data_IF_509131327248
#
_entry.id   IF_509131327248
#
_cell.length_a   1.000
_cell.length_b   1.000
_cell.length_c   1.000
_cell.angle_alpha   90.00
_cell.angle_beta   90.00
_cell.angle_gamma   90.00
#
_symmetry.space_group_name_H-M   'P 1'
#
loop_
_entity.id
_entity.type
_entity.pdbx_description
1 polymer ?
#
# COMPACT_ATOMS: atom_id res chain seq x y z
N UNK A 1 11.23 11.14 1.38
CA UNK A 1 10.82 11.77 0.24
C UNK A 1 10.12 10.54 0.18
N UNK A 2 9.04 10.47 -0.89
CA UNK A 2 8.17 9.43 -1.31
C UNK A 2 8.84 9.68 -2.73
N UNK A 3 8.31 8.00 -3.27
CA UNK A 3 8.04 7.83 -4.87
C UNK A 3 7.00 6.82 -5.56
N UNK A 4 6.12 7.71 -6.38
CA UNK A 4 5.40 6.64 -7.15
C UNK A 4 5.85 5.61 -8.12
N UNK A 5 6.22 4.85 -8.52
CA UNK A 5 6.66 3.40 -9.11
C UNK A 5 6.10 3.02 -10.48
N UNK A 6 5.73 3.41 -11.72
CA UNK A 6 4.89 2.68 -12.24
C UNK A 6 5.37 1.97 -13.24
N UNK A 7 5.13 0.74 -13.29
CA UNK A 7 5.18 -0.28 -14.12
C UNK A 7 4.12 -1.28 -15.24
N UNK A 8 4.19 -2.02 -15.63
CA UNK A 8 3.15 -2.59 -16.58
C UNK A 8 2.77 -3.53 -16.01
N UNK A 9 3.22 -4.21 -14.91
CA UNK A 9 2.73 -5.14 -13.68
C UNK A 9 1.95 -4.42 -12.67
N UNK A 10 2.47 -2.83 -12.92
CA UNK A 10 1.70 -2.47 -11.05
C UNK A 10 2.17 -1.11 -11.08
N UNK A 11 1.56 -0.92 -9.98
CA UNK A 11 1.95 0.68 -9.31
C UNK A 11 2.73 0.41 -7.54
N UNK A 12 3.96 1.21 -7.58
CA UNK A 12 4.46 0.96 -6.03
C UNK A 12 4.40 2.18 -5.76
N UNK A 13 3.69 2.35 -4.36
CA UNK A 13 4.37 3.56 -3.61
C UNK A 13 5.31 3.53 -2.37
N UNK A 14 6.33 4.09 -2.70
CA UNK A 14 7.47 3.97 -1.64
C UNK A 14 7.38 5.63 -0.70
N UNK A 15 7.83 4.96 0.67
CA UNK A 15 8.24 6.47 1.05
C UNK A 15 8.98 5.89 2.69
N UNK A 16 9.74 6.48 2.91
CA UNK A 16 11.36 6.01 3.74
C UNK A 16 11.40 7.40 4.08
N UNK A 17 11.87 7.65 5.25
CA UNK A 17 12.71 8.87 5.99
C UNK A 17 11.44 9.61 5.82
N UNK A 18 10.20 9.58 6.63
CA UNK A 18 9.44 10.77 6.80
C UNK A 18 8.75 10.22 8.21
N UNK A 19 8.68 11.63 8.64
CA UNK A 19 7.82 12.27 10.03
C UNK A 19 6.30 11.89 9.64
N UNK A 20 5.83 12.36 8.81
CA UNK A 20 4.33 12.67 8.59
C UNK A 20 3.53 12.28 7.02
N UNK A 21 2.31 11.74 6.96
CA UNK A 21 1.70 11.24 6.15
C UNK A 21 1.04 12.56 5.35
N UNK A 22 2.12 13.21 4.32
CA UNK A 22 1.62 14.50 3.67
C UNK A 22 0.53 14.66 2.90
N UNK A 23 -0.75 15.22 2.50
CA UNK A 23 -1.45 15.37 1.61
C UNK A 23 -1.23 14.50 0.33
N UNK A 24 0.05 15.46 0.09
CA UNK A 24 0.53 14.64 -1.35
C UNK A 24 1.21 13.43 -1.32
N UNK A 25 1.53 13.00 0.03
CA UNK A 25 1.75 11.25 -0.23
C UNK A 25 0.95 10.62 -0.29
N UNK A 26 0.05 10.97 0.73
CA UNK A 26 -1.86 10.40 0.01
C UNK A 26 -2.44 10.31 -1.19
N UNK A 27 -2.19 11.83 -1.57
CA UNK A 27 -2.61 11.30 -3.08
C UNK A 27 -2.10 10.86 -3.54
N UNK A 28 -0.78 10.27 -3.95
CA UNK A 28 0.54 10.04 -4.17
C UNK A 28 -0.44 8.42 -4.23
N UNK A 29 -0.41 7.95 -3.46
CA UNK A 29 -0.79 6.40 -2.92
C UNK A 29 -2.17 5.87 -2.92
N UNK A 30 -2.67 6.87 -3.92
CA UNK A 30 -4.26 6.11 -3.48
C UNK A 30 -4.38 5.13 -4.83
N UNK A 31 -3.82 5.26 -5.46
CA UNK A 31 -3.99 4.26 -6.84
C UNK A 31 -3.04 3.06 -6.70
N UNK A 32 -2.03 3.36 -5.21
CA UNK A 32 -0.79 1.86 -5.80
C UNK A 32 -1.26 0.62 -5.22
N UNK A 33 -1.00 -0.72 -6.04
CA UNK A 33 -1.08 -1.70 -5.47
C UNK A 33 0.06 -2.31 -4.50
N UNK A 34 1.07 -1.35 -4.40
CA UNK A 34 1.98 -2.23 -3.08
C UNK A 34 2.29 -1.02 -2.60
N UNK A 35 3.03 -0.84 -1.09
CA UNK A 35 2.99 0.09 -0.47
C UNK A 35 4.01 -0.21 0.51
N UNK A 36 5.40 0.75 0.09
CA UNK A 36 6.54 0.63 0.89
C UNK A 36 6.47 1.70 2.11
N UNK A 37 6.03 1.25 2.99
CA UNK A 37 6.14 2.72 3.89
C UNK A 37 6.89 2.64 5.09
N UNK A 38 7.50 3.43 5.62
CA UNK A 38 7.98 3.66 6.98
C UNK A 38 7.16 3.11 7.95
N UNK A 39 7.56 2.35 8.75
CA UNK A 39 6.97 2.29 10.26
C UNK A 39 8.05 2.32 11.14
N UNK A 40 8.52 3.41 11.65
CA UNK A 40 9.88 3.40 12.45
C UNK A 40 9.86 3.16 13.90
N UNK A 41 9.03 3.40 14.51
CA UNK A 41 9.00 3.33 15.84
C UNK A 41 7.66 3.56 16.64
N UNK A 42 7.50 2.42 17.84
CA UNK A 42 6.19 2.62 18.41
C UNK A 42 6.32 3.62 19.70
N UNK A 43 5.58 4.04 19.07
CA UNK A 43 5.27 5.95 20.23
C UNK A 43 6.00 6.00 21.85
N UNK A 44 5.78 4.20 22.35
CA UNK A 44 5.80 4.42 23.78
C UNK A 44 7.15 4.32 23.78
N UNK A 45 7.57 3.41 23.03
CA UNK A 45 8.72 2.70 22.96
C UNK A 45 9.92 3.76 22.65
N UNK A 46 9.37 4.48 21.77
CA UNK A 46 10.45 5.97 21.88
C UNK A 46 10.38 7.04 22.84
N UNK A 47 9.13 6.86 23.93
CA UNK A 47 9.13 7.67 24.82
C UNK A 47 10.01 6.91 26.22
N UNK A 48 10.50 6.28 26.13
CA UNK A 48 11.00 5.42 27.44
C UNK A 48 12.44 5.00 26.85
N UNK A 49 13.02 5.23 25.51
CA UNK A 49 13.96 5.27 24.93
C UNK A 49 15.20 5.88 25.71
N UNK A 50 16.57 5.37 25.68
CA UNK A 50 17.53 5.44 26.20
C UNK A 50 18.28 7.12 25.68
N UNK A 51 17.84 7.26 24.12
CA UNK A 51 18.31 8.63 23.75
C UNK A 51 17.95 9.96 24.54
N UNK A 52 19.09 10.77 23.82
CA UNK A 52 18.72 12.14 24.48
C UNK A 52 17.61 12.40 24.65
N UNK A 53 16.78 13.47 25.04
CA UNK A 53 15.22 13.89 25.10
C UNK A 53 15.49 14.90 23.45
N UNK A 54 16.60 15.50 22.87
CA UNK A 54 16.63 16.33 21.91
C UNK A 54 16.77 15.20 20.81
N UNK A 55 16.84 13.67 20.83
CA UNK A 55 16.80 13.00 20.05
C UNK A 55 15.52 12.46 19.58
N UNK A 56 14.98 12.08 21.01
CA UNK A 56 13.29 11.36 20.70
C UNK A 56 12.70 12.52 20.71
N UNK A 57 12.73 13.65 20.49
CA UNK A 57 11.97 14.71 19.61
C UNK A 57 12.48 15.07 18.65
N UNK A 58 13.50 14.83 17.91
CA UNK A 58 14.06 14.87 16.36
C UNK A 58 13.16 13.56 15.50
N UNK A 59 13.32 12.27 16.38
CA UNK A 59 12.41 11.16 15.91
C UNK A 59 10.77 11.08 15.55
N UNK A 60 10.16 11.81 16.74
CA UNK A 60 9.22 11.88 16.57
C UNK A 60 8.24 13.23 15.94
N UNK A 61 9.52 14.17 15.22
CA UNK A 61 8.29 15.46 14.87
C UNK A 61 8.52 15.15 13.20
N UNK A 62 7.61 16.21 12.55
CA UNK A 62 7.46 16.05 11.11
C UNK A 62 8.75 15.56 10.39
N UNK A 63 9.88 16.63 10.48
CA UNK A 63 10.90 15.99 9.94
C UNK A 63 11.87 14.73 10.10
N UNK A 64 11.08 14.14 11.11
CA UNK A 64 11.89 13.10 12.07
C UNK A 64 11.73 11.76 11.14
N UNK A 65 10.50 10.84 11.77
CA UNK A 65 10.00 9.16 11.43
C UNK A 65 8.56 9.19 11.58
N UNK A 66 8.00 8.08 10.66
CA UNK A 66 6.70 7.55 11.21
C UNK A 66 6.53 6.61 11.65
N UNK A 67 5.79 7.22 13.55
CA UNK A 67 5.05 6.10 14.20
C UNK A 67 4.57 4.74 13.24
N UNK A 68 4.58 3.62 14.43
CA UNK A 68 3.88 2.61 14.05
C UNK A 68 2.33 3.39 13.87
N UNK A 69 1.70 3.85 15.06
CA UNK A 69 0.94 4.22 15.29
C UNK A 69 -0.36 5.80 14.20
N UNK A 70 0.77 6.01 13.51
CA UNK A 70 0.86 7.21 12.52
C UNK A 70 1.06 6.77 10.87
N UNK A 71 1.16 5.55 10.97
CA UNK A 71 0.83 4.71 10.01
C UNK A 71 -0.25 3.78 9.74
N UNK A 72 -1.00 3.52 10.93
CA UNK A 72 -1.98 2.65 11.72
C UNK A 72 -3.54 3.54 11.03
N UNK A 73 -3.18 5.68 11.13
CA UNK A 73 -4.07 6.10 11.09
C UNK A 73 -4.31 6.51 9.83
N UNK A 74 -3.68 6.41 9.02
CA UNK A 74 -3.38 6.25 7.61
C UNK A 74 -3.79 5.04 6.85
N UNK A 75 -3.84 3.84 7.40
CA UNK A 75 -4.28 2.67 6.98
C UNK A 75 -5.92 3.02 6.99
N UNK A 76 -6.33 3.55 8.16
CA UNK A 76 -7.74 3.52 8.66
C UNK A 76 -8.24 4.12 7.96
N UNK A 77 -8.00 5.86 7.54
CA UNK A 77 -8.38 7.56 6.50
C UNK A 77 -8.11 6.57 5.08
N UNK A 78 -7.12 6.56 4.50
CA UNK A 78 -6.67 6.86 3.33
C UNK A 78 -6.21 5.58 2.19
N UNK A 79 -6.21 4.47 3.12
CA UNK A 79 -5.63 3.21 2.55
C UNK A 79 -6.61 3.04 0.84
N UNK A 80 -5.26 3.64 -0.04
CA UNK A 80 -5.92 3.01 -1.27
C UNK A 80 -6.62 1.67 -1.15
N UNK A 81 -7.79 1.86 -2.19
CA UNK A 81 -8.84 0.41 -2.46
C UNK A 81 -7.58 -0.40 -3.60
N UNK A 82 -6.65 -0.20 -4.40
CA UNK A 82 -5.92 -1.15 -4.74
C UNK A 82 -5.20 -1.59 -4.33
N UNK A 83 -4.43 -1.49 -3.10
CA UNK A 83 -3.64 -1.80 -2.50
C UNK A 83 -3.65 -3.42 -2.07
N UNK A 84 -2.80 -4.12 -2.03
CA UNK A 84 -2.70 -5.44 -1.43
C UNK A 84 -1.84 -6.08 -0.80
N UNK A 85 -0.71 -5.34 -1.19
CA UNK A 85 0.39 -5.39 0.47
C UNK A 85 0.63 -4.02 0.68
N UNK A 86 1.20 -4.12 1.88
CA UNK A 86 1.57 -2.94 3.13
C UNK A 86 3.25 -3.92 2.98
N UNK A 87 4.25 -3.32 2.96
CA UNK A 87 5.59 -3.26 3.18
C UNK A 87 6.01 -2.18 5.07
N UNK A 88 5.96 -2.72 5.68
CA UNK A 88 6.67 -1.86 6.92
C UNK A 88 7.86 -1.65 6.77
N UNK A 89 8.50 -0.99 6.53
CA UNK A 89 9.66 -0.25 5.95
C UNK A 89 10.09 0.44 6.82
N UNK A 90 11.75 0.09 7.44
CA UNK A 90 12.57 1.27 7.87
C UNK A 90 12.65 1.14 9.79
N UNK A 91 12.47 0.08 10.34
CA UNK A 91 11.92 -0.77 11.34
C UNK A 91 13.78 0.26 12.43
N UNK A 92 12.99 1.04 13.46
CA UNK A 92 13.67 1.37 14.22
C UNK A 92 14.25 0.16 15.12
N UNK A 93 15.83 -0.51 15.30
CA UNK A 93 16.20 -1.57 16.48
C UNK A 93 16.24 -0.89 17.91
N UNK A 94 16.03 0.16 17.74
CA UNK A 94 15.50 0.86 19.51
C UNK A 94 14.45 0.70 20.15
N UNK A 95 13.43 1.57 19.22
CA UNK A 95 12.39 1.90 19.33
C UNK A 95 11.25 1.34 19.00
N UNK A 96 11.73 0.39 18.18
CA UNK A 96 10.65 -0.64 17.75
C UNK A 96 10.30 -2.03 17.97
N UNK A 97 9.59 -3.11 17.83
CA UNK A 97 9.79 -4.52 17.61
C UNK A 97 8.89 -4.57 16.60
N UNK A 98 9.15 -5.84 15.49
CA UNK A 98 8.52 -5.67 14.52
C UNK A 98 7.22 -6.48 14.64
N UNK A 99 6.81 -7.44 15.93
CA UNK A 99 5.50 -7.48 16.49
C UNK A 99 4.75 -6.19 16.70
N UNK A 100 5.07 -5.26 16.94
CA UNK A 100 4.31 -4.23 17.80
C UNK A 100 3.52 -3.31 16.19
N UNK A 101 4.66 -3.24 15.40
CA UNK A 101 4.40 -2.99 13.88
C UNK A 101 3.39 -3.83 12.80
N UNK A 102 3.50 -4.71 13.11
CA UNK A 102 3.03 -5.99 12.23
C UNK A 102 0.94 -6.17 13.20
N UNK A 103 1.20 -5.84 14.59
CA UNK A 103 0.03 -5.73 15.18
C UNK A 103 -0.95 -4.28 14.73
N UNK A 104 -0.15 -3.03 14.85
CA UNK A 104 -0.75 -1.59 14.34
C UNK A 104 -1.50 -1.52 13.02
N UNK A 105 -0.65 -2.58 12.45
CA UNK A 105 -0.81 -2.27 11.34
C UNK A 105 -1.83 -3.30 10.64
N UNK A 106 -2.21 -4.69 11.28
CA UNK A 106 -3.49 -6.07 11.06
C UNK A 106 -4.49 -4.85 11.62
N UNK A 107 -4.27 -4.33 13.17
CA UNK A 107 -5.98 -4.02 13.78
C UNK A 107 -5.91 -2.70 12.94
N UNK A 108 -5.76 -1.54 12.15
CA UNK A 108 -5.83 -1.09 11.51
C UNK A 108 -6.33 -1.15 9.81
N UNK A 109 -5.62 -2.41 9.65
CA UNK A 109 -6.08 -3.34 8.45
C UNK A 109 -7.97 -3.66 8.78
N UNK A 110 -8.24 -4.53 10.02
CA UNK A 110 -9.53 -4.95 10.26
C UNK A 110 -10.08 -4.02 10.60
N UNK A 111 -9.86 -2.45 10.96
CA UNK A 111 -11.10 -1.94 11.62
C UNK A 111 -11.54 -0.60 10.28
N UNK A 112 -10.62 -1.15 9.19
CA UNK A 112 -11.16 -0.36 7.95
C UNK A 112 -11.60 -1.65 6.54
N UNK A 113 -12.04 -3.12 7.34
CA UNK A 113 -12.31 -3.93 6.36
C UNK A 113 -11.19 -4.70 5.73
N UNK A 114 -9.94 -4.56 5.51
CA UNK A 114 -9.01 -4.65 4.47
C UNK A 114 -8.39 -6.07 4.79
N UNK A 115 -8.77 -7.19 5.31
CA UNK A 115 -8.41 -8.34 5.39
C UNK A 115 -7.89 -8.87 4.39
N UNK A 116 -7.87 -7.96 3.05
CA UNK A 116 -7.55 -8.63 1.91
C UNK A 116 -5.41 -8.10 1.86
N UNK A 117 -5.54 -7.48 2.24
CA UNK A 117 -4.32 -6.37 2.24
C UNK A 117 -2.97 -7.55 3.19
N UNK A 118 -1.85 -7.91 2.00
CA UNK A 118 -0.65 -8.62 3.13
C UNK A 118 0.36 -7.78 3.32
N UNK A 119 0.59 -8.00 4.53
CA UNK A 119 1.49 -7.35 5.67
C UNK A 119 2.88 -7.93 5.26
N UNK A 120 4.03 -7.15 5.24
CA UNK A 120 5.33 -7.96 5.21
C UNK A 120 5.84 -6.93 5.72
N UNK A 121 6.96 -7.68 6.82
CA UNK A 121 7.96 -7.21 7.75
C UNK A 121 9.21 -6.78 7.12
N UNK A 122 9.89 -6.07 7.44
CA UNK A 122 11.26 -5.87 6.42
C UNK A 122 12.13 -5.96 7.99
N UNK A 123 13.55 -6.41 7.92
CA UNK A 123 14.57 -6.74 8.57
C UNK A 123 15.98 -6.00 8.15
N UNK A 124 16.78 -5.12 8.74
CA UNK A 124 17.55 -4.83 8.61
C UNK A 124 18.63 -5.51 8.60
N UNK A 125 18.61 -6.96 8.89
CA UNK A 125 19.96 -7.66 8.17
C UNK A 125 19.02 -9.11 7.45
N UNK A 126 17.75 -9.05 7.33
CA UNK A 126 18.01 -10.11 5.94
C UNK A 126 16.53 -9.03 5.14
N UNK A 127 16.90 -9.53 3.74
CA UNK A 127 16.02 -9.05 2.67
C UNK A 127 14.49 -10.12 3.11
N UNK A 128 13.38 -8.29 2.63
CA UNK A 128 12.09 -9.35 3.04
C UNK A 128 11.97 -10.35 1.82
N UNK A 129 10.64 -11.06 1.96
CA UNK A 129 10.18 -12.05 0.62
C UNK A 129 10.14 -11.00 -0.43
N UNK A 130 10.60 -11.58 -1.65
CA UNK A 130 10.04 -11.21 -2.81
C UNK A 130 8.37 -10.88 -2.99
N UNK A 131 8.15 -9.83 -3.79
CA UNK A 131 6.55 -9.11 -3.94
C UNK A 131 6.32 -9.45 -5.15
N UNK A 132 5.88 -10.36 -6.14
CA UNK A 132 5.75 -10.63 -7.43
C UNK A 132 4.23 -9.74 -7.93
N UNK A 133 4.51 -8.57 -8.77
CA UNK A 133 3.35 -7.65 -8.71
C UNK A 133 2.65 -8.11 -9.64
N UNK A 134 2.91 -9.46 -10.89
CA UNK A 134 1.86 -9.95 -11.32
C UNK A 134 0.90 -10.94 -10.59
N UNK A 135 1.39 -11.66 -9.73
CA UNK A 135 0.72 -12.28 -9.28
C UNK A 135 -0.49 -11.99 -8.64
N UNK A 136 0.12 -10.54 -7.68
CA UNK A 136 -0.79 -9.76 -7.15
C UNK A 136 -1.94 -9.29 -7.96
N UNK A 137 -1.42 -8.73 -9.23
CA UNK A 137 -2.60 -8.12 -9.93
C UNK A 137 -3.83 -9.08 -10.51
N UNK A 138 -3.33 -10.54 -10.79
CA UNK A 138 -4.03 -11.58 -11.21
C UNK A 138 -5.32 -11.68 -10.18
N UNK A 139 -4.96 -11.96 -8.59
CA UNK A 139 -5.93 -11.67 -7.62
C UNK A 139 -7.10 -10.69 -7.89
N UNK A 140 -6.38 -9.64 -8.51
CA UNK A 140 -8.03 -8.67 -8.57
C UNK A 140 -8.69 -9.09 -9.90
N UNK A 141 -8.37 -9.52 -10.48
CA UNK A 141 -9.15 -9.83 -11.73
C UNK A 141 -10.13 -11.11 -11.54
N UNK A 142 -9.82 -11.93 -10.70
CA UNK A 142 -10.12 -13.08 -10.33
C UNK A 142 -11.84 -12.72 -9.36
N UNK A 143 -12.62 -11.72 -9.99
CA UNK A 143 -13.71 -11.94 -9.01
C UNK A 143 -15.44 -12.20 -10.02
N UNK A 144 -15.66 -13.23 -9.42
CA UNK A 144 -16.63 -14.08 -10.24
C UNK A 144 -17.53 -13.22 -10.13
N UNK A 145 -17.82 -12.07 -11.15
CA UNK A 145 -19.43 -11.50 -11.07
C UNK A 145 -18.70 -9.80 -10.60
N UNK A 146 -17.85 -9.00 -11.70
CA UNK A 146 -17.47 -8.30 -11.23
C UNK A 146 -17.38 -7.34 -13.01
N UNK A 147 -18.43 -6.42 -13.39
CA UNK A 147 -18.27 -5.25 -14.05
C UNK A 147 -17.26 -4.92 -14.54
N UNK A 148 -16.47 -4.47 -15.14
CA UNK A 148 -15.75 -3.45 -15.21
C UNK A 148 -16.54 -1.75 -15.89
N UNK A 149 -16.41 -1.04 -14.92
CA UNK A 149 -16.92 0.71 -15.52
C UNK A 149 -15.64 1.70 -15.86
N UNK A 150 -15.29 1.71 -17.18
CA UNK A 150 -14.23 2.33 -17.19
C UNK A 150 -14.77 4.16 -16.99
N UNK A 151 -14.76 5.08 -16.55
CA UNK A 151 -14.86 6.08 -17.63
C UNK A 151 -14.03 6.80 -18.28
N UNK A 152 -14.22 7.51 -19.74
CA UNK A 152 -13.64 7.96 -20.51
C UNK A 152 -12.62 7.99 -21.63
N UNK A 153 -13.37 7.29 -22.56
CA UNK A 153 -12.64 7.12 -23.84
C UNK A 153 -12.03 5.82 -24.10
N UNK A 154 -12.54 4.87 -24.20
CA UNK A 154 -12.25 3.46 -25.22
C UNK A 154 -13.05 2.92 -25.20
N UNK A 155 -13.76 2.25 -26.56
CA UNK A 155 -14.69 1.55 -26.88
C UNK A 155 -15.09 0.26 -25.73
N UNK A 156 -16.15 -0.61 -25.60
CA UNK A 156 -16.22 -1.94 -24.73
C UNK A 156 -16.06 -2.88 -25.77
N UNK A 157 -15.34 -3.92 -25.06
CA UNK A 157 -15.26 -5.17 -25.13
C UNK A 157 -15.39 -6.17 -24.23
N UNK A 158 -16.37 -7.12 -24.51
CA UNK A 158 -16.91 -8.22 -23.74
C UNK A 158 -15.57 -9.45 -24.01
N UNK A 159 -15.53 -10.14 -23.02
CA UNK A 159 -14.34 -11.34 -22.84
C UNK A 159 -15.54 -12.25 -23.04
N UNK A 160 -15.85 -13.64 -23.55
CA UNK A 160 -15.99 -14.80 -23.35
C UNK A 160 -15.01 -15.74 -23.56
N UNK A 161 -14.83 -16.87 -23.00
CA UNK A 161 -14.09 -18.11 -22.94
C UNK A 161 -13.03 -18.10 -24.74
N UNK A 162 -12.99 -17.74 -25.69
CA UNK A 162 -12.60 -17.31 -27.09
C UNK A 162 -12.60 -16.64 -28.17
N UNK A 163 -13.10 -15.41 -27.58
CA UNK A 163 -13.36 -14.65 -28.86
C UNK A 163 -13.78 -12.90 -28.38
N UNK A 164 -13.21 -11.60 -28.60
CA UNK A 164 -13.58 -10.47 -28.33
C UNK A 164 -14.48 -9.69 -28.89
N UNK A 165 -15.37 -9.13 -28.50
CA UNK A 165 -16.72 -8.80 -29.26
C UNK A 165 -16.68 -7.31 -28.52
N UNK A 166 -16.49 -6.04 -29.94
CA UNK A 166 -17.34 -4.79 -29.78
C UNK A 166 -18.31 -4.12 -29.78
N UNK A 167 -18.75 -3.40 -28.69
CA UNK A 167 -20.13 -3.03 -28.06
C UNK A 167 -20.04 -1.84 -28.81
N UNK A 168 -20.70 -1.06 -30.42
CA UNK A 168 -21.18 0.08 -30.23
C UNK A 168 -22.37 0.22 -30.19
N UNK A 169 -22.82 1.40 -29.92
CA UNK A 169 -24.38 2.10 -29.73
C UNK A 169 -25.68 0.70 -29.14
N UNK A 170 -25.16 -0.16 -28.65
CA UNK A 170 -26.39 -0.68 -28.30
C UNK A 170 -26.00 -2.36 -29.41
N UNK A 171 -25.61 -2.43 -29.95
CA UNK A 171 -25.21 -3.70 -30.99
C UNK A 171 -24.08 -4.50 -30.82
N UNK A 172 -24.08 -5.11 -30.20
CA UNK A 172 -22.79 -6.27 -30.86
C UNK A 172 -22.03 -6.71 -31.65
N UNK A 173 -21.33 -6.64 -32.12
CA UNK A 173 -20.48 -7.09 -33.40
C UNK A 173 -19.33 -7.70 -33.11
N UNK A 174 -19.16 -9.15 -33.97
CA UNK A 174 -18.41 -10.35 -33.77
C UNK A 174 -16.76 -9.56 -34.45
N UNK A 175 -15.78 -9.59 -34.12
CA UNK A 175 -14.94 -9.45 -35.31
C UNK A 175 -13.96 -10.76 -35.23
N UNK A 176 -14.04 -10.71 -37.23
CA UNK A 176 -13.27 -12.21 -37.48
C UNK A 176 -11.67 -11.70 -36.97
N UNK A 177 -10.74 -12.96 -36.77
CA UNK A 177 -9.73 -13.30 -36.17
C UNK A 177 -8.70 -12.18 -37.27
#
# INVERSE_FOLDING_TARGET
MGFRIVTPEGIIGYATDVGVMTADLIESFRDCNVLVVESNHATELLRVSPYAQSTRERIAGDSGHLSNEALAEFIELHLGPNVRCLVLAHLSRVNNVPELADVSCREALAACGRSDVEVVLTSQDCPAKTIDLGVLFRRCLFFPGLVLVKQRSVSLGVWNDSSLYTVRDGATVERPA
#
